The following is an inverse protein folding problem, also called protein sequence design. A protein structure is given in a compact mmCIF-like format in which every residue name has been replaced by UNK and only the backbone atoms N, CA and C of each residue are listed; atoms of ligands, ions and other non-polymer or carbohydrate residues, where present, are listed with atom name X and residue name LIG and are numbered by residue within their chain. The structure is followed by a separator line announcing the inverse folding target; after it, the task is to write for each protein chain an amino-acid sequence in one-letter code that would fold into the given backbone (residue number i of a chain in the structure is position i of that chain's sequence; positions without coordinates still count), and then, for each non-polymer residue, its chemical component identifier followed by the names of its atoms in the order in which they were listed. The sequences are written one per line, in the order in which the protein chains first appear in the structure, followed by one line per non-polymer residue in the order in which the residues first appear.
data_IF_612573190334
#
_entry.id   IF_612573190334
#
_cell.length_a   1.000
_cell.length_b   1.000
_cell.length_c   1.000
_cell.angle_alpha   90.00
_cell.angle_beta   90.00
_cell.angle_gamma   90.00
#
_symmetry.space_group_name_H-M   'P 1'
#
loop_
_entity.id
_entity.type
_entity.pdbx_description
1 polymer ?
#
# COMPACT_ATOMS: atom_id res chain seq x y z
N UNK A 1 12.47 -21.25 -9.06
CA UNK A 1 12.16 -20.21 -8.20
C UNK A 1 12.88 -19.07 -8.39
N UNK A 2 14.43 -19.06 -8.92
CA UNK A 2 15.37 -17.82 -9.14
C UNK A 2 14.66 -16.58 -10.74
N UNK A 3 14.21 -17.20 -11.34
CA UNK A 3 13.86 -16.52 -12.26
C UNK A 3 12.16 -15.45 -11.80
N UNK A 4 11.69 -16.41 -10.85
CA UNK A 4 10.50 -15.93 -10.03
C UNK A 4 10.78 -14.46 -8.91
N UNK A 5 12.14 -14.74 -8.68
CA UNK A 5 12.45 -13.98 -7.41
C UNK A 5 13.16 -12.50 -8.40
N UNK A 6 13.48 -12.71 -9.53
CA UNK A 6 14.19 -11.75 -10.46
C UNK A 6 12.99 -10.91 -11.25
N UNK A 7 11.83 -11.48 -11.56
CA UNK A 7 10.57 -10.98 -12.21
C UNK A 7 9.76 -9.90 -11.14
N UNK A 8 10.10 -10.67 -10.05
CA UNK A 8 9.40 -9.83 -8.88
C UNK A 8 9.04 -8.26 -8.56
N UNK A 9 10.08 -7.61 -8.74
CA UNK A 9 9.74 -6.50 -8.63
C UNK A 9 9.36 -5.82 -9.72
N UNK A 10 9.73 -6.13 -10.73
CA UNK A 10 9.12 -5.45 -12.11
C UNK A 10 7.50 -5.79 -12.38
N UNK A 11 7.20 -6.93 -11.60
CA UNK A 11 5.64 -7.35 -11.40
C UNK A 11 5.00 -5.91 -10.09
N UNK A 12 5.78 -5.92 -9.68
CA UNK A 12 5.46 -5.35 -8.42
C UNK A 12 5.58 -3.59 -8.86
N UNK A 13 6.40 -3.40 -9.10
CA UNK A 13 6.56 -1.77 -10.19
C UNK A 13 5.19 -1.91 -10.88
N UNK A 14 4.69 -2.67 -11.84
CA UNK A 14 3.80 -2.71 -12.80
C UNK A 14 1.98 -2.54 -11.99
N UNK A 15 1.91 -3.58 -11.05
CA UNK A 15 0.81 -3.65 -10.49
C UNK A 15 0.97 -2.03 -9.47
N UNK A 16 2.00 -2.11 -8.45
CA UNK A 16 1.57 -0.61 -7.72
C UNK A 16 1.74 0.61 -8.63
N UNK A 17 2.35 0.84 -9.79
CA UNK A 17 2.06 1.88 -11.12
C UNK A 17 0.35 2.14 -11.53
N UNK A 18 0.03 0.71 -11.60
CA UNK A 18 -1.18 0.71 -12.12
C UNK A 18 -2.58 1.53 -11.22
N UNK A 19 -2.13 1.16 -10.41
CA UNK A 19 -2.94 2.04 -8.69
C UNK A 19 -2.93 3.53 -9.03
N UNK A 20 -2.28 4.26 -9.53
CA UNK A 20 -2.55 5.54 -10.03
C UNK A 20 -3.39 5.62 -11.12
N UNK A 21 -2.92 5.44 -12.11
CA UNK A 21 -3.95 5.13 -13.13
C UNK A 21 -5.34 4.86 -13.24
N UNK A 22 -5.27 3.93 -12.00
CA UNK A 22 -6.98 3.37 -12.00
C UNK A 22 -7.74 4.44 -10.83
N UNK A 23 -6.88 5.54 -9.91
CA UNK A 23 -7.20 6.25 -9.06
C UNK A 23 -7.38 8.10 -10.22
N UNK A 24 -7.04 7.56 -10.95
CA UNK A 24 -7.01 9.06 -12.24
C UNK A 24 -8.22 8.40 -13.06
N UNK A 25 -8.68 7.54 -13.37
CA UNK A 25 -9.95 6.82 -14.44
C UNK A 25 -11.05 6.22 -13.83
N UNK A 26 -10.24 5.39 -12.80
CA UNK A 26 -11.27 4.61 -12.06
C UNK A 26 -13.01 5.05 -11.32
N UNK A 27 -12.49 6.59 -11.14
CA UNK A 27 -13.78 7.29 -11.07
C UNK A 27 -14.42 8.71 -11.21
N UNK A 28 -14.30 8.56 -12.66
CA UNK A 28 -14.55 10.28 -13.22
C UNK A 28 -16.15 10.16 -12.79
N UNK A 29 -16.89 9.36 -12.69
CA UNK A 29 -17.98 9.57 -12.33
C UNK A 29 -18.78 8.84 -10.92
N UNK A 30 -17.45 9.12 -9.85
CA UNK A 30 -18.03 8.12 -8.36
C UNK A 30 -16.84 9.09 -7.18
N UNK A 31 -17.30 9.09 -6.38
CA UNK A 31 -16.42 9.41 -4.98
C UNK A 31 -15.00 8.56 -5.14
N UNK A 32 -14.28 9.08 -5.18
CA UNK A 32 -12.47 8.47 -5.00
C UNK A 32 -12.64 7.61 -3.77
N UNK A 33 -13.07 8.00 -2.45
CA UNK A 33 -12.65 7.52 -1.23
C UNK A 33 -13.80 5.77 -1.13
N UNK A 34 -15.01 6.43 -1.85
CA UNK A 34 -15.77 4.97 -1.88
C UNK A 34 -15.29 4.04 -2.99
N UNK A 35 -14.93 4.01 -3.67
CA UNK A 35 -14.50 3.92 -4.90
C UNK A 35 -13.05 2.99 -4.37
N UNK A 36 -12.57 3.58 -3.56
CA UNK A 36 -11.52 2.85 -2.73
C UNK A 36 -11.50 1.67 -1.54
N UNK A 37 -12.56 2.52 -0.74
CA UNK A 37 -13.65 1.33 0.30
C UNK A 37 -13.85 0.13 -0.26
N UNK A 38 -14.29 -0.13 -1.37
CA UNK A 38 -14.83 -1.09 -2.67
C UNK A 38 -13.59 -1.79 -2.98
N UNK A 39 -12.66 -1.35 -3.47
CA UNK A 39 -11.60 -2.20 -3.76
C UNK A 39 -10.69 -2.68 -2.31
N UNK A 40 -10.50 -2.21 -1.73
CA UNK A 40 -9.92 -2.72 -0.34
C UNK A 40 -11.33 -4.13 0.12
N UNK A 41 -12.46 -3.38 0.16
CA UNK A 41 -13.48 -4.37 0.40
C UNK A 41 -12.78 -6.10 -0.23
N UNK A 42 -13.14 -5.67 -0.92
CA UNK A 42 -13.06 -6.75 -2.51
C UNK A 42 -11.58 -7.75 -2.13
N UNK A 43 -10.57 -6.96 -1.99
CA UNK A 43 -9.53 -7.19 -1.49
C UNK A 43 -8.90 -8.28 -0.25
N UNK A 44 -10.20 -7.57 0.76
CA UNK A 44 -10.39 -8.49 2.06
C UNK A 44 -10.64 -9.52 1.72
N UNK A 45 -12.11 -9.89 0.79
CA UNK A 45 -12.64 -10.85 0.46
C UNK A 45 -11.97 -11.64 0.28
N UNK A 46 -11.31 -11.75 -1.30
CA UNK A 46 -10.28 -12.33 -1.53
C UNK A 46 -9.43 -13.16 -0.68
N UNK A 47 -8.84 -12.17 0.23
CA UNK A 47 -7.80 -12.69 1.09
C UNK A 47 -8.09 -13.22 2.14
N UNK A 48 -9.49 -13.07 2.59
CA UNK A 48 -10.07 -14.29 3.67
C UNK A 48 -10.49 -15.48 3.08
N UNK A 49 -10.81 -15.48 1.92
CA UNK A 49 -11.06 -17.26 1.29
C UNK A 49 -10.07 -17.43 0.97
N UNK A 50 -8.90 -16.92 0.69
CA UNK A 50 -7.10 -17.65 0.49
C UNK A 50 -6.98 -17.98 1.43
N UNK A 51 -7.14 -17.09 2.53
CA UNK A 51 -6.57 -17.65 4.26
C UNK A 51 -7.51 -19.28 4.45
N UNK A 52 -8.50 -19.04 4.33
CA UNK A 52 -9.31 -20.26 4.65
C UNK A 52 -9.32 -21.34 3.92
N UNK A 53 -9.00 -21.40 2.62
CA UNK A 53 -8.52 -22.20 1.56
C UNK A 53 -7.31 -22.98 1.87
N UNK A 54 -6.48 -21.81 2.35
CA UNK A 54 -5.02 -22.38 2.44
C UNK A 54 -4.92 -22.93 4.32
N UNK A 55 -6.35 -22.79 4.46
CA UNK A 55 -6.06 -23.44 6.28
C UNK A 55 -5.42 -22.57 7.11
N UNK A 56 -4.86 -21.67 6.69
CA UNK A 56 -4.78 -20.91 8.11
C UNK A 56 -4.66 -20.05 9.00
N UNK A 57 -4.36 -20.54 10.29
CA UNK A 57 -4.79 -19.83 11.69
C UNK A 57 -5.29 -17.89 11.35
N UNK A 58 -6.14 -17.81 11.56
CA UNK A 58 -7.34 -16.71 11.56
C UNK A 58 -7.26 -16.48 13.03
N UNK A 59 -6.25 -16.70 14.26
CA UNK A 59 -5.60 -16.40 15.55
C UNK A 59 -4.93 -14.86 15.32
N UNK A 60 -5.43 -14.42 15.98
CA UNK A 60 -4.66 -13.13 15.90
C UNK A 60 -4.73 -12.47 17.94
N UNK A 61 -3.49 -12.61 18.48
CA UNK A 61 -3.22 -11.62 19.99
C UNK A 61 -4.01 -10.73 19.39
N UNK A 62 -4.47 -10.48 20.86
CA UNK A 62 -4.95 -8.38 20.83
C UNK A 62 -4.03 -7.35 20.59
N UNK A 63 -2.33 -7.80 21.00
CA UNK A 63 -1.52 -7.17 20.22
C UNK A 63 -1.38 -6.97 18.99
N UNK A 64 -1.61 -8.04 18.12
CA UNK A 64 -1.30 -8.32 16.46
C UNK A 64 -2.45 -7.42 16.04
N UNK A 65 -3.95 -7.79 16.90
CA UNK A 65 -4.84 -6.82 15.99
C UNK A 65 -5.05 -5.37 16.14
N UNK A 66 -4.48 -5.19 17.12
CA UNK A 66 -4.48 -3.73 17.71
C UNK A 66 -3.49 -2.84 16.75
N UNK A 67 -1.80 -3.49 16.44
CA UNK A 67 -0.91 -2.84 15.19
C UNK A 67 -1.47 -3.41 14.00
N UNK A 68 -1.96 -4.25 13.55
CA UNK A 68 -3.02 -4.20 12.21
C UNK A 68 -3.81 -3.65 11.69
N UNK A 69 -4.74 -3.49 12.89
CA UNK A 69 -5.82 -2.40 12.86
C UNK A 69 -5.01 -1.24 12.17
N UNK A 70 -4.33 -0.31 13.30
CA UNK A 70 -3.06 0.69 12.94
C UNK A 70 -2.76 1.10 11.74
N UNK A 71 -1.99 0.13 11.78
CA UNK A 71 -1.18 -0.23 10.19
C UNK A 71 -2.04 -0.10 9.16
N UNK A 72 -2.80 -0.94 9.13
CA UNK A 72 -4.17 -0.41 8.22
C UNK A 72 -4.97 0.65 7.93
N UNK A 73 -5.42 1.62 9.13
CA UNK A 73 -5.55 2.76 9.27
C UNK A 73 -4.97 3.68 8.60
N UNK A 74 -3.18 3.90 8.78
CA UNK A 74 -2.55 4.48 8.94
C UNK A 74 -1.91 4.43 7.10
N UNK A 75 -2.09 3.26 6.95
CA UNK A 75 -1.45 2.73 5.09
C UNK A 75 -2.67 3.07 4.38
N UNK A 76 -3.78 2.60 4.21
CA UNK A 76 -4.75 2.49 3.55
C UNK A 76 -5.77 4.04 3.93
N UNK A 77 -6.51 3.98 5.16
CA UNK A 77 -6.84 4.94 4.99
C UNK A 77 -6.49 6.05 4.82
N UNK A 78 -5.60 6.77 5.48
CA UNK A 78 -4.90 8.09 5.72
C UNK A 78 -3.74 8.56 4.29
N UNK A 79 -2.88 7.13 4.10
CA UNK A 79 -2.10 7.62 3.31
C UNK A 79 -2.37 7.12 1.81
N UNK A 80 -3.26 6.15 1.71
CA UNK A 80 -3.50 5.73 0.63
C UNK A 80 -5.41 6.82 -0.04
N UNK A 81 -6.05 6.90 0.92
CA UNK A 81 -7.06 7.81 0.80
C UNK A 81 -6.41 8.91 0.92
N UNK A 82 -6.00 9.44 1.72
CA UNK A 82 -4.94 11.00 0.98
C UNK A 82 -4.64 11.15 -0.31
N UNK A 83 -3.98 10.31 -0.51
CA UNK A 83 -3.51 9.71 -2.08
C UNK A 83 -4.72 10.40 -3.03
N UNK A 84 -5.48 9.77 -3.12
CA UNK A 84 -6.52 9.03 -4.27
C UNK A 84 -7.86 10.74 -4.23
N UNK A 85 -7.41 11.13 -2.73
CA UNK A 85 -8.56 12.27 -2.91
C UNK A 85 -8.19 13.43 -2.86
N UNK A 86 -6.62 13.55 -3.18
CA UNK A 86 -5.81 14.44 -3.74
C UNK A 86 -5.88 14.21 -5.37
N UNK A 87 -5.61 13.40 -5.78
CA UNK A 87 -6.03 13.29 -7.32
C UNK A 87 -7.32 13.14 -7.47
N UNK A 88 -8.84 13.14 -6.83
CA UNK A 88 -9.83 13.88 -7.05
C UNK A 88 -10.25 15.17 -7.12
N UNK A 89 -9.18 16.18 -6.38
CA UNK A 89 -8.61 17.46 -6.55
C UNK A 89 -8.21 18.04 -7.47
N UNK A 90 -7.76 17.08 -8.01
CA UNK A 90 -7.22 18.09 -9.85
C UNK A 90 -5.63 17.68 -9.31
N UNK A 91 -4.99 16.82 -8.27
CA UNK A 91 -3.31 16.58 -8.56
C UNK A 91 -3.61 15.63 -9.23
N UNK A 92 -2.33 16.59 -10.06
CA UNK A 92 -1.83 15.00 -11.32
C UNK A 92 -1.38 13.55 -10.67
N UNK A 93 -1.93 12.35 -11.45
CA UNK A 93 -1.24 11.28 -10.65
C UNK A 93 0.17 10.97 -10.63
N UNK A 94 0.54 11.45 -11.89
CA UNK A 94 2.17 11.35 -11.98
C UNK A 94 2.81 11.98 -11.08
N UNK A 95 2.52 13.35 -10.54
CA UNK A 95 2.81 14.42 -9.76
C UNK A 95 2.90 13.71 -7.75
N UNK A 96 1.65 13.07 -8.05
CA UNK A 96 1.50 12.53 -6.82
C UNK A 96 1.94 10.85 -6.42
N UNK A 97 2.55 10.51 -7.86
CA UNK A 97 3.49 8.98 -8.04
C UNK A 97 4.87 8.73 -7.83
N UNK A 98 5.53 10.27 -7.98
CA UNK A 98 6.87 10.81 -7.87
C UNK A 98 6.59 11.06 -6.36
N UNK A 99 6.05 11.88 -5.54
CA UNK A 99 6.14 12.25 -4.11
C UNK A 99 5.85 10.84 -3.44
N UNK A 100 4.94 9.89 -3.70
CA UNK A 100 4.81 8.66 -2.91
C UNK A 100 6.11 7.75 -2.83
N UNK A 101 6.66 8.06 -4.37
CA UNK A 101 7.81 7.18 -4.69
C UNK A 101 9.26 7.48 -3.74
N UNK A 102 9.06 8.63 -3.21
CA UNK A 102 10.24 9.00 -1.61
C UNK A 102 10.01 8.24 -0.43
N UNK A 103 8.80 7.86 -0.48
CA UNK A 103 8.10 6.75 1.13
C UNK A 103 9.43 6.53 1.30
N UNK A 104 10.14 5.27 0.87
CA UNK A 104 11.41 4.67 1.45
C UNK A 104 12.31 5.30 1.55
N UNK A 105 12.86 6.22 0.88
CA UNK A 105 13.84 7.15 1.51
C UNK A 105 13.46 7.93 2.53
N UNK A 106 12.22 8.70 3.08
CA UNK A 106 11.93 9.05 4.33
C UNK A 106 11.77 7.97 5.69
N UNK A 107 10.95 6.86 5.45
CA UNK A 107 11.46 5.24 5.97
C UNK A 107 12.54 5.56 6.89
N UNK A 108 13.32 5.41 5.27
CA UNK A 108 15.12 5.11 5.80
C UNK A 108 15.59 6.23 7.04
N UNK A 109 15.32 7.52 6.67
CA UNK A 109 15.76 7.86 7.37
C UNK A 109 15.09 8.73 8.52
N UNK A 110 13.68 8.16 8.80
CA UNK A 110 13.13 8.05 10.10
C UNK A 110 13.36 6.63 10.89
N UNK A 111 13.90 5.90 10.50
CA UNK A 111 14.43 4.45 10.71
C UNK A 111 15.56 4.56 11.99
N UNK A 112 16.42 5.39 10.84
CA UNK A 112 18.14 5.73 11.66
C UNK A 112 17.70 6.42 12.86
N UNK A 113 16.99 7.76 12.92
CA UNK A 113 16.74 8.66 13.85
C UNK A 113 15.84 8.07 15.33
N UNK A 114 14.44 7.08 14.73
CA UNK A 114 13.86 6.50 15.83
C UNK A 114 14.24 5.24 16.94
N UNK A 115 14.80 4.53 15.31
CA UNK A 115 14.75 2.79 16.12
C UNK A 115 16.57 2.57 15.75
N UNK A 116 17.01 3.38 15.99
CA UNK A 116 18.86 3.94 15.94
C UNK A 116 19.28 2.78 15.02
N UNK A 117 18.59 1.58 13.79
CA UNK A 117 19.11 1.06 13.14
C UNK A 117 20.06 1.74 12.07
N UNK A 118 20.91 1.14 12.17
CA UNK A 118 22.29 1.44 11.17
C UNK A 118 21.82 1.47 10.02
N UNK A 119 21.93 2.09 8.96
CA UNK A 119 21.86 1.79 7.39
C UNK A 119 22.99 0.88 7.25
N UNK A 120 22.84 0.16 6.52
CA UNK A 120 24.05 -0.91 5.83
C UNK A 120 24.42 -0.28 4.09
N UNK A 121 25.56 -0.75 3.76
CA UNK A 121 25.97 0.22 2.59
C UNK A 121 25.14 -0.55 1.55
N UNK A 122 24.54 -1.42 1.74
CA UNK A 122 23.46 -1.62 0.36
C UNK A 122 21.90 -1.31 0.24
N UNK A 123 21.60 -0.48 1.88
CA UNK A 123 20.73 0.17 1.68
C UNK A 123 20.69 2.02 0.97
N UNK A 124 21.93 2.50 0.98
CA UNK A 124 22.80 4.07 0.48
C UNK A 124 22.72 3.59 -1.48
#
# INVERSE_FOLDING_TARGET
MKKLAFAAPWIFTLIWSSGFVVAKYGFEDSDSLFFLALRLLFAAVILFLLTVALRQPLRLSREDLYATVLIGLSLHGLYLGGVWYAIELGAPAGLSSVITSMQPILVSVLAVRLLAEPLTRKQI
#
